data_IF_753932429222
#
_entry.id   IF_753932429222
#
_cell.length_a   1.000
_cell.length_b   1.000
_cell.length_c   1.000
_cell.angle_alpha   90.00
_cell.angle_beta   90.00
_cell.angle_gamma   90.00
#
_symmetry.space_group_name_H-M   'P 1'
#
loop_
_entity.id
_entity.type
_entity.pdbx_description
1 polymer ?
#
# COMPACT_ATOMS: atom_id res chain seq x y z
N UNK A 1 5.83 19.42 29.92
CA UNK A 1 5.76 18.70 30.84
C UNK A 1 6.66 17.78 31.19
N UNK A 2 7.19 16.88 32.08
CA UNK A 2 8.15 15.45 31.97
C UNK A 2 7.86 14.50 33.00
N UNK A 3 8.40 13.33 32.97
CA UNK A 3 8.40 12.07 33.83
C UNK A 3 9.55 12.64 34.63
N UNK A 4 9.02 12.17 35.94
CA UNK A 4 9.84 11.47 37.19
C UNK A 4 10.59 10.65 37.05
N UNK A 5 11.73 10.67 36.99
CA UNK A 5 12.74 8.89 36.81
C UNK A 5 13.01 8.56 38.34
N UNK A 6 13.79 9.73 39.21
CA UNK A 6 14.30 9.40 40.28
C UNK A 6 14.63 10.47 41.08
N UNK A 7 13.88 10.17 42.43
CA UNK A 7 13.97 11.49 43.35
C UNK A 7 15.49 10.29 44.81
N UNK A 8 16.29 11.17 44.59
CA UNK A 8 17.57 10.86 46.09
C UNK A 8 17.86 12.22 46.45
N UNK A 9 18.47 11.81 47.63
CA UNK A 9 18.98 12.55 49.06
C UNK A 9 20.44 13.01 48.33
N UNK A 10 20.45 14.01 48.15
CA UNK A 10 22.17 14.88 48.04
C UNK A 10 22.47 15.21 49.37
N UNK A 11 23.60 16.31 49.24
CA UNK A 11 23.74 16.70 50.33
C UNK A 11 23.15 17.82 50.34
N UNK A 12 22.73 18.35 49.50
CA UNK A 12 22.17 19.61 49.71
C UNK A 12 20.37 19.79 49.46
N UNK A 13 19.69 18.70 49.66
CA UNK A 13 18.61 18.39 49.30
C UNK A 13 18.25 17.49 48.60
N UNK A 14 16.94 17.48 48.46
CA UNK A 14 16.44 16.12 47.44
C UNK A 14 16.52 16.81 46.32
N UNK A 15 17.13 16.05 45.45
CA UNK A 15 17.05 16.16 43.79
C UNK A 15 16.31 15.24 43.18
N UNK A 16 15.76 15.79 42.16
CA UNK A 16 14.84 15.06 41.23
C UNK A 16 15.20 15.09 39.52
N UNK A 17 15.15 13.67 38.99
CA UNK A 17 15.91 13.34 37.85
C UNK A 17 14.30 13.64 36.85
N UNK A 18 14.44 14.49 36.15
CA UNK A 18 13.75 14.60 34.98
C UNK A 18 13.51 13.69 33.79
N UNK A 19 12.93 13.04 32.99
CA UNK A 19 12.91 12.83 31.81
C UNK A 19 12.18 13.17 30.75
N UNK A 20 12.35 13.30 29.23
CA UNK A 20 11.12 13.61 28.15
C UNK A 20 11.48 12.51 27.54
N UNK A 21 12.56 12.12 27.27
CA UNK A 21 12.86 10.70 26.30
C UNK A 21 12.15 9.67 26.79
N UNK A 22 11.84 9.29 27.97
CA UNK A 22 11.68 8.23 28.35
C UNK A 22 10.02 8.06 27.53
N UNK A 23 9.91 5.78 27.43
CA UNK A 23 8.67 5.89 26.37
C UNK A 23 7.24 6.05 27.78
N UNK A 24 7.67 5.66 28.97
CA UNK A 24 6.52 6.23 29.67
C UNK A 24 6.13 7.40 29.74
N UNK A 25 7.07 8.90 29.56
CA UNK A 25 6.86 10.06 28.93
C UNK A 25 5.18 10.17 28.81
N UNK A 26 5.51 9.42 26.89
CA UNK A 26 4.14 9.15 26.10
C UNK A 26 3.49 8.35 26.58
N UNK A 27 3.46 7.82 27.11
CA UNK A 27 2.57 6.91 28.03
C UNK A 27 1.00 7.46 28.76
N UNK A 28 2.22 8.30 29.90
CA UNK A 28 1.40 9.56 30.49
C UNK A 28 0.94 10.49 29.91
N UNK A 29 1.46 11.33 28.55
CA UNK A 29 0.79 12.20 27.76
C UNK A 29 -0.28 11.72 27.22
N UNK A 30 -0.62 10.65 26.90
CA UNK A 30 -1.59 9.51 26.15
C UNK A 30 -3.24 9.46 27.30
N UNK A 31 -2.50 9.07 28.27
CA UNK A 31 -3.43 9.11 29.74
C UNK A 31 -4.54 10.31 30.08
N UNK A 32 -3.34 11.52 29.75
CA UNK A 32 -4.28 13.12 30.24
C UNK A 32 -4.84 13.22 29.10
N UNK A 33 -4.02 13.12 28.00
CA UNK A 33 -5.51 13.50 26.61
C UNK A 33 -6.44 12.89 26.28
N UNK A 34 -6.52 11.19 26.80
CA UNK A 34 -7.27 10.75 25.67
C UNK A 34 -7.82 9.83 27.00
N UNK A 35 -9.51 10.57 27.22
CA UNK A 35 -10.38 9.94 28.31
C UNK A 35 -10.01 8.68 28.33
N UNK A 36 -10.40 7.70 27.22
CA UNK A 36 -10.65 5.95 26.77
C UNK A 36 -9.48 5.45 27.39
N UNK A 37 -8.13 5.79 27.04
CA UNK A 37 -7.09 5.27 27.75
C UNK A 37 -6.82 5.51 29.24
N UNK A 38 -7.24 6.46 29.96
CA UNK A 38 -7.58 7.15 31.23
C UNK A 38 -8.31 5.53 32.14
N UNK A 39 -9.36 5.64 31.49
CA UNK A 39 -10.77 4.65 31.67
C UNK A 39 -10.82 3.38 31.56
N UNK A 40 -9.71 3.06 30.87
CA UNK A 40 -8.88 1.73 30.33
C UNK A 40 -10.34 0.95 29.25
N UNK A 41 -10.94 1.65 28.62
CA UNK A 41 -11.96 1.25 27.47
C UNK A 41 -11.16 0.98 26.40
N UNK A 42 -9.90 2.00 26.21
CA UNK A 42 -8.96 1.68 25.41
C UNK A 42 -7.24 1.87 26.24
N UNK A 43 -6.72 0.23 25.71
CA UNK A 43 -5.39 0.08 26.25
C UNK A 43 -4.16 0.11 24.94
N UNK A 44 -3.06 0.78 25.54
CA UNK A 44 -1.87 1.03 24.98
C UNK A 44 -1.00 -0.31 25.20
N UNK A 45 -1.39 -1.32 24.04
CA UNK A 45 -0.41 -2.66 24.43
C UNK A 45 0.81 -2.16 23.85
N UNK A 46 1.78 -2.16 23.25
CA UNK A 46 3.35 -1.40 23.25
C UNK A 46 3.35 -0.04 22.64
N UNK A 47 4.46 0.36 22.63
CA UNK A 47 4.89 1.89 22.48
C UNK A 47 6.56 1.54 22.27
N UNK A 48 6.63 1.94 20.70
CA UNK A 48 8.03 1.97 20.62
C UNK A 48 8.53 3.52 19.96
N UNK A 49 9.50 4.03 20.52
CA UNK A 49 9.74 5.40 20.34
C UNK A 49 11.62 6.04 20.02
N UNK A 50 11.40 6.24 18.97
CA UNK A 50 12.98 7.06 19.06
C UNK A 50 12.37 8.44 19.47
N UNK A 51 12.67 9.06 20.29
CA UNK A 51 12.52 10.38 21.37
C UNK A 51 12.61 11.64 20.00
N UNK A 52 12.15 12.86 20.08
CA UNK A 52 12.10 13.50 19.06
C UNK A 52 11.95 13.16 17.81
N UNK A 53 11.66 12.69 16.73
CA UNK A 53 11.61 12.02 15.69
C UNK A 53 10.33 11.02 15.65
N UNK A 54 10.44 9.89 16.16
CA UNK A 54 9.03 9.31 15.82
C UNK A 54 8.74 8.01 16.94
N UNK A 55 7.57 8.03 17.36
CA UNK A 55 6.66 6.75 17.82
C UNK A 55 5.82 6.44 17.30
N UNK A 56 5.87 4.63 17.45
CA UNK A 56 4.91 3.90 16.89
C UNK A 56 4.08 3.00 18.35
N UNK A 57 3.04 3.23 18.37
CA UNK A 57 1.58 2.89 19.68
C UNK A 57 0.75 2.08 19.17
N UNK A 58 1.08 0.58 19.69
CA UNK A 58 0.00 -0.20 19.40
C UNK A 58 -1.57 0.39 20.09
N UNK A 59 -2.44 0.28 20.00
CA UNK A 59 -3.56 0.26 20.72
C UNK A 59 -4.76 -0.90 20.63
N UNK A 60 -5.54 -1.20 21.61
CA UNK A 60 -6.95 -2.35 21.23
C UNK A 60 -7.77 -1.19 22.29
N UNK A 61 -8.88 -1.66 21.58
CA UNK A 61 -10.19 -1.41 22.58
C UNK A 61 -10.99 -2.88 23.26
N UNK A 62 -11.33 -2.09 24.95
CA UNK A 62 -11.64 -3.55 25.92
C UNK A 62 -13.24 -3.83 25.13
N UNK A 63 -13.74 -3.00 24.14
CA UNK A 63 -15.16 -2.61 23.79
C UNK A 63 -15.48 -2.32 22.11
N UNK A 64 -16.22 -3.64 21.89
CA UNK A 64 -16.00 -3.59 20.24
C UNK A 64 -16.66 -2.52 19.76
N UNK A 65 -17.58 -1.42 20.50
CA UNK A 65 -17.94 -0.53 19.94
C UNK A 65 -17.72 1.10 20.07
N UNK A 66 -15.75 0.80 20.37
CA UNK A 66 -15.44 1.72 20.49
C UNK A 66 -14.28 1.20 19.57
N UNK A 67 -13.20 2.33 18.74
CA UNK A 67 -12.30 2.35 17.83
C UNK A 67 -11.36 3.07 18.04
N UNK A 68 -10.38 2.12 18.77
CA UNK A 68 -9.29 2.66 19.53
C UNK A 68 -8.32 3.47 19.08
N UNK A 69 -8.07 3.63 17.48
CA UNK A 69 -7.38 4.32 17.26
C UNK A 69 -8.09 6.20 16.49
N UNK A 70 -9.48 5.92 16.37
CA UNK A 70 -10.21 7.21 16.53
C UNK A 70 -10.61 7.46 17.72
N UNK A 71 -10.09 6.92 18.84
CA UNK A 71 -10.26 7.34 20.03
C UNK A 71 -9.06 8.31 20.55
N UNK A 72 -7.60 7.43 20.32
CA UNK A 72 -6.32 8.31 20.06
C UNK A 72 -6.55 9.34 19.55
N UNK A 73 -7.02 9.27 18.06
CA UNK A 73 -6.61 10.78 17.35
C UNK A 73 -7.79 11.88 17.66
N UNK A 74 -8.93 11.40 18.11
CA UNK A 74 -9.84 12.39 17.65
C UNK A 74 -10.43 13.27 17.05
N UNK A 75 -11.77 14.14 16.97
CA UNK A 75 -12.38 14.79 15.80
C UNK A 75 -11.58 15.40 15.02
N UNK A 76 -11.09 14.83 13.75
CA UNK A 76 -10.09 15.71 12.70
C UNK A 76 -8.54 15.58 13.33
N UNK A 77 -8.00 15.15 14.13
CA UNK A 77 -6.90 15.00 14.69
C UNK A 77 -6.77 15.53 16.03
N UNK A 78 -7.57 16.40 16.13
CA UNK A 78 -7.29 17.33 17.26
C UNK A 78 -6.75 16.91 18.35
N UNK A 79 -6.65 15.86 19.23
CA UNK A 79 -6.41 15.41 20.21
C UNK A 79 -4.76 14.86 20.15
N UNK A 80 -4.53 14.30 18.97
CA UNK A 80 -3.01 13.57 18.52
C UNK A 80 -2.07 14.93 18.07
N UNK A 81 -3.13 15.76 17.50
CA UNK A 81 -1.92 16.96 17.92
C UNK A 81 -1.51 17.49 18.94
N UNK A 82 -2.44 17.89 19.06
CA UNK A 82 -2.27 18.37 21.31
C UNK A 82 -0.87 17.60 21.47
N UNK A 83 -0.50 16.36 21.20
CA UNK A 83 0.39 15.28 21.76
C UNK A 83 1.46 16.05 21.12
N UNK A 84 1.27 15.57 19.74
CA UNK A 84 2.28 16.14 18.87
C UNK A 84 3.14 17.04 19.58
N UNK A 85 2.44 18.26 19.69
CA UNK A 85 2.81 19.83 20.03
C UNK A 85 3.62 19.24 21.59
N UNK A 86 2.77 18.53 22.52
CA UNK A 86 3.30 18.64 23.49
C UNK A 86 4.74 18.06 23.67
N UNK A 87 5.04 16.79 22.41
CA UNK A 87 6.11 16.12 22.41
C UNK A 87 6.92 16.80 21.23
N UNK A 88 6.93 18.48 21.55
CA UNK A 88 7.88 18.89 20.75
C UNK A 88 8.06 18.80 18.98
N UNK A 89 6.94 18.16 18.55
CA UNK A 89 6.82 17.89 16.88
C UNK A 89 6.96 16.44 16.40
N UNK A 90 7.30 15.38 17.65
CA UNK A 90 7.85 13.93 17.74
C UNK A 90 6.39 13.57 16.66
N UNK A 91 6.91 12.90 15.51
CA UNK A 91 6.02 11.98 14.43
C UNK A 91 5.11 10.80 15.39
N UNK A 92 3.89 10.79 15.23
CA UNK A 92 3.33 9.74 16.13
C UNK A 92 2.75 8.93 15.10
N UNK A 93 2.73 7.43 15.07
CA UNK A 93 1.71 6.41 14.49
C UNK A 93 1.14 5.81 15.74
N UNK A 94 0.11 5.99 15.26
CA UNK A 94 -1.18 5.39 16.41
C UNK A 94 -2.03 3.80 15.29
N UNK A 95 -1.77 2.40 15.66
CA UNK A 95 -2.05 1.94 14.93
C UNK A 95 -2.78 0.65 15.59
N UNK A 96 -3.84 -0.39 15.33
CA UNK A 96 -4.62 -1.11 15.93
C UNK A 96 -3.65 -2.33 16.12
N UNK A 97 -4.20 -2.73 17.48
CA UNK A 97 -2.81 -3.60 17.64
C UNK A 97 -4.07 -4.84 17.11
N UNK A 98 -2.90 -5.88 16.68
CA UNK A 98 -4.15 -7.44 16.35
C UNK A 98 -3.03 -8.39 16.41
N UNK A 99 -4.25 -9.58 16.83
CA UNK A 99 -3.20 -10.94 17.34
C UNK A 99 -2.36 -11.79 16.58
N UNK A 100 -3.52 -11.60 15.66
CA UNK A 100 -2.70 -11.96 13.46
C UNK A 100 -1.55 -11.39 13.44
N UNK A 101 -0.12 -11.79 13.64
CA UNK A 101 0.97 -10.92 13.35
C UNK A 101 0.78 -10.79 11.54
N UNK A 102 0.34 -10.83 10.67
CA UNK A 102 0.04 -10.66 9.50
C UNK A 102 -0.73 -9.31 9.42
N UNK A 103 -1.75 -9.56 10.01
CA UNK A 103 -2.81 -7.94 10.35
C UNK A 103 -1.55 -6.65 10.94
N UNK A 104 -0.90 -7.60 12.50
CA UNK A 104 -0.14 -6.59 13.07
C UNK A 104 1.01 -5.97 12.33
N UNK A 105 1.38 -7.07 11.65
CA UNK A 105 2.68 -6.02 10.72
C UNK A 105 2.28 -5.20 9.85
N UNK A 106 1.07 -5.42 8.92
CA UNK A 106 0.27 -4.86 7.69
C UNK A 106 -0.11 -3.37 8.17
N UNK A 107 -0.48 -3.20 9.53
CA UNK A 107 -0.77 -1.92 10.13
C UNK A 107 0.67 -1.27 11.34
N UNK A 108 1.32 -2.39 11.47
CA UNK A 108 2.89 -1.76 12.10
C UNK A 108 3.71 -0.56 10.54
N UNK A 109 3.52 -1.05 9.61
CA UNK A 109 4.16 -0.76 8.60
C UNK A 109 3.86 1.00 7.91
N UNK A 110 2.44 1.31 8.54
CA UNK A 110 1.52 2.48 8.46
C UNK A 110 2.77 3.77 8.85
N UNK A 111 2.67 4.87 7.47
CA UNK A 111 2.14 4.75 6.60
C UNK A 111 1.87 4.47 5.16
N UNK A 112 2.86 3.59 5.02
CA UNK A 112 3.07 2.06 3.90
C UNK A 112 2.01 1.17 3.41
N UNK A 113 1.42 1.25 2.09
CA UNK A 113 0.42 0.44 2.16
C UNK A 113 1.16 -0.65 2.00
N UNK A 114 0.58 -1.94 2.62
CA UNK A 114 1.32 -3.33 2.56
C UNK A 114 0.13 -3.91 1.58
N UNK A 115 0.33 -4.82 0.55
CA UNK A 115 0.01 -5.34 -0.15
C UNK A 115 -0.48 -6.91 0.74
N UNK A 116 0.63 -7.32 0.83
CA UNK A 116 0.46 -8.53 1.30
C UNK A 116 1.52 -9.11 2.71
N UNK A 117 1.20 -9.87 3.65
CA UNK A 117 2.26 -10.35 4.92
C UNK A 117 2.51 -11.83 4.93
N UNK A 118 3.92 -12.12 4.37
CA UNK A 118 4.20 -13.90 4.48
C UNK A 118 4.43 -13.97 5.39
N UNK A 119 4.26 -15.13 6.23
CA UNK A 119 5.28 -15.68 7.25
C UNK A 119 6.37 -16.61 6.64
N UNK A 120 7.66 -16.05 6.83
CA UNK A 120 8.95 -16.98 6.16
C UNK A 120 9.03 -18.16 7.39
N UNK A 121 8.83 -17.60 8.40
CA UNK A 121 9.29 -18.54 9.44
C UNK A 121 8.22 -18.22 10.82
N UNK A 122 7.91 -19.23 11.49
CA UNK A 122 6.93 -18.13 13.16
C UNK A 122 8.11 -19.01 14.09
N UNK A 123 8.63 -19.85 14.20
CA UNK A 123 9.53 -20.08 15.32
C UNK A 123 10.50 -19.25 15.36
N UNK A 124 11.18 -18.39 14.16
CA UNK A 124 12.49 -17.25 13.97
C UNK A 124 11.41 -15.70 14.22
N UNK A 125 9.90 -16.05 14.17
CA UNK A 125 9.41 -14.38 14.07
C UNK A 125 9.84 -13.73 12.66
N UNK A 126 10.12 -14.84 11.28
CA UNK A 126 10.42 -13.76 10.22
C UNK A 126 9.26 -13.42 9.35
N UNK A 127 9.28 -12.52 8.77
CA UNK A 127 8.09 -12.07 7.71
C UNK A 127 8.36 -11.48 6.83
N UNK A 128 8.12 -11.77 5.65
CA UNK A 128 8.29 -10.49 4.26
C UNK A 128 6.51 -9.54 4.35
N UNK A 129 6.81 -8.44 4.16
CA UNK A 129 5.59 -7.66 4.29
C UNK A 129 6.30 -7.49 2.22
N UNK A 130 5.14 -7.30 1.13
CA UNK A 130 5.28 -7.06 0.21
C UNK A 130 4.76 -5.87 -0.51
N UNK A 131 5.39 -4.68 -0.72
CA UNK A 131 4.86 -3.15 -1.32
C UNK A 131 4.42 -3.27 -2.47
N UNK A 132 3.87 -2.38 -3.11
CA UNK A 132 3.75 -1.60 -4.67
C UNK A 132 5.49 -1.16 -4.26
N UNK A 133 6.02 -0.64 -5.96
CA UNK A 133 7.36 0.13 -5.74
C UNK A 133 7.18 1.63 -4.61
N UNK A 134 6.20 2.03 -5.49
CA UNK A 134 5.75 3.49 -4.45
C UNK A 134 5.95 3.54 -3.29
N UNK A 135 5.02 2.64 -2.93
CA UNK A 135 5.04 2.52 -1.10
C UNK A 135 6.71 1.85 -0.46
N UNK A 136 7.37 1.50 -1.28
CA UNK A 136 8.68 1.12 -0.94
C UNK A 136 9.67 1.81 -0.27
N UNK A 137 9.96 3.20 -0.46
CA UNK A 137 10.57 3.61 -0.21
C UNK A 137 9.56 4.31 1.55
N UNK A 138 8.62 4.31 1.43
CA UNK A 138 7.95 4.70 2.83
C UNK A 138 7.70 3.60 3.53
N UNK A 139 7.49 2.42 3.03
CA UNK A 139 7.61 0.96 4.33
C UNK A 139 9.18 1.11 5.05
N UNK A 140 9.95 0.96 4.30
CA UNK A 140 11.52 1.17 4.23
C UNK A 140 12.09 2.65 5.75
N UNK A 141 11.64 3.30 5.00
CA UNK A 141 11.19 4.85 5.53
C UNK A 141 12.89 5.44 5.59
N UNK A 142 12.89 6.43 6.33
CA UNK A 142 14.52 8.01 6.02
C UNK A 142 15.46 6.54 6.87
N UNK A 143 16.56 6.11 6.33
CA UNK A 143 17.17 5.51 7.06
C UNK A 143 16.83 3.69 7.85
N UNK A 144 15.60 3.61 6.89
CA UNK A 144 15.08 2.02 7.59
C UNK A 144 14.17 2.53 8.86
N UNK A 145 14.10 3.61 9.26
CA UNK A 145 13.12 4.43 10.62
C UNK A 145 12.04 3.16 10.51
N UNK A 146 11.02 3.43 9.65
CA UNK A 146 10.36 3.12 10.38
C UNK A 146 9.95 1.34 10.12
N UNK A 147 10.27 0.66 9.12
CA UNK A 147 10.75 -0.93 9.30
C UNK A 147 11.31 -1.27 10.85
N UNK A 148 12.45 -0.49 10.96
CA UNK A 148 13.05 -0.79 12.41
C UNK A 148 11.94 -0.67 13.44
N UNK A 149 11.08 0.44 13.56
CA UNK A 149 10.37 0.60 14.37
C UNK A 149 8.99 -0.33 14.35
N UNK A 150 8.49 -0.62 12.94
CA UNK A 150 7.69 -1.79 13.27
C UNK A 150 8.20 -3.03 13.37
N UNK A 151 9.46 -3.39 13.51
CA UNK A 151 10.00 -4.64 13.38
C UNK A 151 9.77 -4.80 15.41
N UNK A 152 10.11 -3.36 16.01
CA UNK A 152 10.72 -3.77 17.30
C UNK A 152 9.08 -3.71 18.26
N UNK A 153 8.08 -3.13 17.42
CA UNK A 153 6.75 -3.34 17.71
C UNK A 153 6.19 -4.43 17.83
N UNK A 154 6.67 -4.89 16.43
CA UNK A 154 5.24 -6.15 16.54
C UNK A 154 6.15 -7.53 17.30
N UNK A 155 7.54 -7.21 17.40
CA UNK A 155 8.82 -8.45 18.07
C UNK A 155 9.03 -9.09 16.76
N UNK A 156 8.89 -8.98 15.82
CA UNK A 156 9.14 -9.91 14.27
C UNK A 156 10.20 -9.39 13.32
N UNK A 157 11.04 -10.02 12.84
CA UNK A 157 11.95 -9.98 11.86
C UNK A 157 11.56 -9.42 10.42
N UNK A 158 10.64 -8.30 10.01
CA UNK A 158 9.93 -8.02 8.82
C UNK A 158 11.02 -7.40 7.68
N UNK A 159 11.17 -8.63 6.77
CA UNK A 159 11.61 -7.74 5.48
C UNK A 159 10.94 -7.07 4.62
N UNK A 160 11.10 -6.39 3.89
CA UNK A 160 10.05 -5.45 2.37
C UNK A 160 10.67 -5.42 1.51
N UNK A 161 9.84 -5.84 0.73
CA UNK A 161 9.99 -5.87 -1.00
C UNK A 161 9.13 -5.62 -1.41
N UNK A 162 9.55 -5.42 -2.67
CA UNK A 162 8.44 -5.44 -4.29
C UNK A 162 8.02 -6.73 -4.51
N UNK A 163 6.61 -6.63 -5.59
CA UNK A 163 6.45 -7.49 -6.01
C UNK A 163 7.30 -8.10 -6.92
N UNK A 164 8.01 -7.28 -7.77
CA UNK A 164 9.01 -8.19 -8.48
C UNK A 164 10.47 -8.47 -7.88
N UNK A 165 10.82 -7.49 -6.61
CA UNK A 165 11.84 -8.44 -5.82
C UNK A 165 11.45 -9.69 -5.36
N UNK A 166 10.30 -9.98 -5.26
CA UNK A 166 9.09 -11.14 -4.57
C UNK A 166 10.02 -12.10 -5.56
N UNK A 167 8.65 -12.01 -6.78
CA UNK A 167 9.09 -12.49 -7.68
C UNK A 167 10.14 -13.63 -8.18
N UNK A 168 11.45 -12.66 -8.39
CA UNK A 168 12.80 -12.68 -8.72
C UNK A 168 13.59 -13.63 -7.49
N UNK A 169 12.82 -13.57 -6.51
CA UNK A 169 13.42 -13.99 -4.59
C UNK A 169 13.51 -15.69 -4.54
N UNK A 170 12.89 -16.48 -6.14
CA UNK A 170 12.76 -17.58 -6.36
C UNK A 170 12.74 -18.70 -5.31
N UNK A 171 11.10 -18.58 -4.79
CA UNK A 171 10.38 -19.09 -4.12
C UNK A 171 10.58 -21.19 -4.36
N UNK A 172 11.00 -21.57 -3.57
CA UNK A 172 10.74 -23.22 -3.33
C UNK A 172 9.23 -23.74 -3.61
N UNK A 173 9.07 -24.35 -4.38
CA UNK A 173 7.39 -24.68 -5.07
C UNK A 173 6.72 -24.77 -3.62
N UNK A 174 6.51 -24.47 -2.46
CA UNK A 174 6.08 -24.31 -1.09
C UNK A 174 5.28 -23.29 -0.92
N UNK A 175 6.24 -22.20 -0.92
CA UNK A 175 5.47 -20.81 -0.80
C UNK A 175 4.82 -20.23 -1.73
N UNK A 176 5.13 -20.45 -2.84
CA UNK A 176 3.94 -19.92 -3.78
C UNK A 176 2.80 -20.87 -4.42
N UNK A 177 2.83 -21.93 -3.84
CA UNK A 177 1.75 -22.59 -3.47
C UNK A 177 0.45 -21.81 -2.18
N UNK A 178 1.23 -21.18 -0.68
CA UNK A 178 0.49 -20.71 0.31
C UNK A 178 0.12 -19.05 -0.33
N UNK A 179 0.76 -18.54 -1.18
CA UNK A 179 0.48 -17.17 -1.95
C UNK A 179 -0.87 -17.80 -2.94
N UNK A 180 -1.06 -18.37 -3.96
CA UNK A 180 -1.73 -18.80 -4.24
C UNK A 180 -2.97 -18.93 -3.92
N UNK A 181 -2.83 -19.88 -2.64
CA UNK A 181 -4.00 -20.14 -1.51
C UNK A 181 -4.54 -18.50 -0.92
N UNK A 182 -3.93 -17.73 -0.41
CA UNK A 182 -4.27 -16.29 0.06
C UNK A 182 -4.73 -15.54 -1.06
N UNK A 183 -4.37 -14.97 -2.27
CA UNK A 183 -4.38 -14.30 -3.00
C UNK A 183 -6.00 -14.64 -3.42
N UNK A 184 -6.28 -15.99 -3.77
CA UNK A 184 -6.95 -16.97 -4.71
C UNK A 184 -8.64 -16.56 -4.02
N UNK A 185 -9.20 -15.34 -3.37
CA UNK A 185 -10.95 -14.78 -3.18
C UNK A 185 -10.52 -13.32 -3.01
N UNK A 186 -11.69 -13.04 -4.03
CA UNK A 186 -12.59 -11.89 -4.22
C UNK A 186 -11.28 -10.51 -5.11
N UNK A 187 -11.69 -11.11 -6.45
CA UNK A 187 -11.30 -9.87 -6.97
C UNK A 187 -11.98 -10.15 -9.00
N UNK A 188 -12.63 -10.89 -8.74
CA UNK A 188 -13.35 -10.77 -10.65
C UNK A 188 -12.59 -9.98 -11.68
N UNK A 189 -11.53 -10.56 -12.31
CA UNK A 189 -11.80 -10.48 -14.24
C UNK A 189 -10.97 -11.33 -14.56
N UNK A 190 -12.07 -12.30 -15.62
CA UNK A 190 -11.54 -13.29 -16.54
C UNK A 190 -10.31 -13.90 -16.36
N UNK A 191 -10.77 -15.22 -16.05
CA UNK A 191 -9.56 -16.25 -15.76
C UNK A 191 -9.20 -16.59 -17.77
N UNK A 192 -7.91 -16.48 -17.59
CA UNK A 192 -7.43 -16.22 -19.15
C UNK A 192 -6.83 -17.99 -19.02
N UNK A 193 -7.51 -18.80 -20.18
CA UNK A 193 -6.36 -20.16 -20.20
C UNK A 193 -5.01 -20.21 -20.19
N UNK A 194 -4.82 -20.50 -19.35
CA UNK A 194 -3.41 -20.54 -19.35
C UNK A 194 -2.73 -21.94 -20.03
N UNK A 195 -3.37 -22.93 -19.76
CA UNK A 195 -3.14 -24.54 -19.65
C UNK A 195 -4.10 -24.70 -21.01
N UNK A 196 -3.55 -25.61 -22.00
CA UNK A 196 -4.77 -26.28 -23.19
C UNK A 196 -5.51 -26.66 -22.82
N UNK A 197 -5.33 -27.56 -21.70
CA UNK A 197 -6.88 -28.32 -21.14
C UNK A 197 -7.69 -27.80 -21.01
N UNK A 198 -7.43 -26.16 -20.39
CA UNK A 198 -8.84 -25.42 -19.97
C UNK A 198 -9.47 -24.94 -21.09
N UNK A 199 -8.66 -24.66 -21.80
CA UNK A 199 -9.55 -24.06 -23.59
C UNK A 199 -10.78 -25.07 -23.84
N UNK A 200 -11.82 -24.19 -23.61
CA UNK A 200 -13.42 -24.91 -24.46
C UNK A 200 -13.37 -25.96 -25.97
N UNK A 201 -13.82 -26.54 -25.32
CA UNK A 201 -14.16 -27.88 -26.88
C UNK A 201 -12.76 -28.14 -27.32
N UNK A 202 -11.86 -28.59 -26.67
CA UNK A 202 -10.65 -29.39 -26.94
C UNK A 202 -10.75 -30.28 -27.02
N UNK A 203 -10.55 -31.36 -27.97
CA UNK A 203 -10.98 -33.01 -28.16
C UNK A 203 -9.74 -33.60 -26.71
N UNK A 204 -9.88 -34.18 -25.83
CA UNK A 204 -9.10 -35.06 -24.84
C UNK A 204 -8.01 -35.57 -25.17
N UNK A 205 -8.39 -36.16 -26.61
CA UNK A 205 -7.42 -37.20 -27.14
C UNK A 205 -6.27 -36.15 -27.47
N UNK A 206 -6.65 -35.04 -27.88
CA UNK A 206 -5.14 -33.88 -28.51
C UNK A 206 -4.42 -33.68 -27.08
N UNK A 207 -5.11 -33.03 -26.50
CA UNK A 207 -4.78 -33.24 -24.94
C UNK A 207 -3.42 -33.66 -24.71
N UNK A 208 -4.30 -35.00 -24.57
CA UNK A 208 -3.06 -36.05 -23.97
C UNK A 208 -1.54 -36.49 -24.74
N UNK A 209 -2.27 -35.75 -26.05
CA UNK A 209 -0.46 -35.78 -27.49
C UNK A 209 -0.07 -34.81 -27.38
N UNK A 210 -0.26 -33.72 -26.86
CA UNK A 210 0.47 -32.62 -26.78
C UNK A 210 1.03 -32.93 -25.25
N UNK A 211 0.58 -33.18 -24.31
CA UNK A 211 1.45 -33.49 -22.84
C UNK A 211 2.53 -34.57 -23.22
N UNK A 212 2.29 -35.43 -24.07
CA UNK A 212 2.83 -36.50 -24.06
C UNK A 212 4.41 -36.16 -24.98
N UNK A 213 4.15 -34.88 -25.81
CA UNK A 213 5.66 -33.99 -26.20
C UNK A 213 5.65 -32.66 -25.61
N UNK A 214 5.64 -32.91 -24.51
CA UNK A 214 5.98 -31.93 -23.45
C UNK A 214 5.11 -30.06 -23.83
N UNK A 215 4.20 -30.35 -23.96
CA UNK A 215 3.32 -29.11 -24.57
C UNK A 215 2.34 -29.41 -23.64
N UNK A 216 1.81 -28.23 -22.64
CA UNK A 216 1.15 -28.12 -21.97
C UNK A 216 0.45 -27.28 -21.62
N UNK A 217 1.02 -25.53 -21.78
CA UNK A 217 0.78 -24.32 -22.03
C UNK A 217 0.92 -24.17 -22.79
N UNK A 218 -0.29 -23.14 -23.45
CA UNK A 218 -0.56 -22.36 -25.02
C UNK A 218 0.62 -21.26 -24.86
N UNK A 219 1.65 -21.28 -24.41
CA UNK A 219 3.04 -20.51 -24.97
C UNK A 219 3.61 -21.50 -25.34
N UNK A 220 3.72 -22.58 -25.48
CA UNK A 220 4.45 -23.90 -25.64
C UNK A 220 4.10 -24.23 -27.13
N UNK A 221 2.85 -23.78 -27.21
CA UNK A 221 2.53 -24.50 -28.79
C UNK A 221 2.56 -23.08 -29.71
N UNK A 222 2.62 -22.00 -28.77
CA UNK A 222 2.65 -20.71 -29.93
C UNK A 222 4.05 -20.82 -30.13
N UNK A 223 4.65 -21.33 -29.71
CA UNK A 223 6.65 -20.97 -29.62
C UNK A 223 7.52 -22.11 -30.51
N UNK A 224 6.11 -23.31 -30.94
CA UNK A 224 6.86 -24.09 -31.60
C UNK A 224 6.19 -23.87 -33.36
N UNK A 225 7.27 -23.67 -34.21
CA UNK A 225 7.07 -23.66 -36.26
C UNK A 225 6.22 -24.68 -36.29
N UNK A 226 5.29 -24.70 -37.66
CA UNK A 226 4.47 -25.19 -38.18
C UNK A 226 5.41 -26.78 -38.55
N UNK A 227 6.50 -26.46 -38.99
CA UNK A 227 7.35 -27.77 -39.65
C UNK A 227 7.25 -28.61 -38.10
N UNK A 228 7.91 -27.98 -36.80
CA UNK A 228 7.88 -29.40 -35.51
C UNK A 228 6.82 -29.66 -34.86
N UNK A 229 5.62 -28.83 -35.25
CA UNK A 229 4.41 -29.41 -34.68
C UNK A 229 3.91 -30.57 -35.60
N UNK A 230 4.20 -30.58 -37.14
CA UNK A 230 3.37 -31.37 -38.16
C UNK A 230 4.91 -32.45 -37.92
N UNK A 231 5.59 -32.17 -37.80
CA UNK A 231 6.64 -33.77 -37.44
C UNK A 231 6.52 -34.32 -36.13
N UNK A 232 5.37 -34.09 -34.76
CA UNK A 232 4.42 -34.81 -34.14
C UNK A 232 3.89 -36.06 -34.51
N UNK A 233 3.95 -37.41 -34.15
CA UNK A 233 3.61 -38.54 -34.61
C UNK A 233 1.83 -38.26 -33.84
N UNK A 234 1.05 -38.41 -34.67
CA UNK A 234 -0.18 -37.96 -34.13
C UNK A 234 -1.34 -37.43 -34.49
N UNK A 235 -0.45 -36.15 -34.63
CA UNK A 235 -1.20 -34.38 -34.62
C UNK A 235 -1.78 -34.62 -36.42
N UNK A 236 -2.97 -34.25 -36.78
CA UNK A 236 -3.09 -34.43 -38.44
C UNK A 236 -2.97 -32.55 -38.68
N UNK A 237 -2.59 -32.07 -39.54
CA UNK A 237 -2.78 -31.01 -40.02
C UNK A 237 -4.12 -29.93 -39.94
N UNK A 238 -5.43 -30.96 -39.26
CA UNK A 238 -6.70 -30.63 -39.12
C UNK A 238 -6.71 -30.42 -37.52
N UNK A 239 -6.39 -30.82 -36.99
CA UNK A 239 -6.12 -30.88 -35.60
C UNK A 239 -5.90 -29.45 -35.13
N UNK A 240 -4.50 -29.42 -35.45
CA UNK A 240 -3.55 -28.39 -35.66
C UNK A 240 -4.67 -26.68 -35.52
N UNK A 241 -4.86 -26.71 -36.91
CA UNK A 241 -5.55 -25.75 -37.21
C UNK A 241 -7.14 -25.14 -36.65
N UNK A 242 -7.88 -26.38 -36.17
CA UNK A 242 -8.91 -26.12 -35.15
C UNK A 242 -8.14 -25.88 -33.83
N UNK A 243 -7.40 -25.97 -33.47
CA UNK A 243 -6.42 -25.58 -31.72
C UNK A 243 -6.19 -24.26 -31.85
N UNK A 244 -5.27 -23.73 -32.52
CA UNK A 244 -5.39 -22.30 -33.37
C UNK A 244 -6.53 -22.04 -33.52
N UNK A 245 -7.76 -21.71 -34.23
CA UNK A 245 -8.53 -21.15 -33.76
C UNK A 245 -9.69 -20.99 -32.77
N UNK A 246 -9.38 -22.16 -31.90
CA UNK A 246 -9.55 -22.18 -30.02
C UNK A 246 -9.14 -21.06 -29.68
N UNK A 247 -7.90 -21.29 -29.76
CA UNK A 247 -6.67 -20.10 -28.92
C UNK A 247 -6.54 -18.84 -29.58
N UNK A 248 -7.21 -18.44 -30.69
CA UNK A 248 -7.17 -17.03 -31.44
C UNK A 248 -9.04 -16.55 -30.86
N UNK A 249 -9.48 -17.40 -30.73
CA UNK A 249 -11.31 -17.31 -30.50
C UNK A 249 -11.50 -16.99 -29.31
N UNK A 250 -10.08 -17.96 -27.91
CA UNK A 250 -10.59 -17.97 -26.59
C UNK A 250 -9.49 -16.93 -25.83
N UNK A 251 -8.25 -16.81 -26.40
CA UNK A 251 -7.14 -16.18 -25.98
C UNK A 251 -6.85 -14.57 -26.45
N UNK A 252 -7.12 -13.89 -26.00
CA UNK A 252 -6.37 -12.33 -26.61
C UNK A 252 -4.78 -12.29 -26.11
N UNK A 253 -4.31 -12.58 -27.20
CA UNK A 253 -2.91 -12.50 -27.41
C UNK A 253 -2.57 -11.01 -27.01
N UNK A 254 -2.06 -10.43 -26.46
CA UNK A 254 -1.48 -9.30 -26.03
C UNK A 254 0.07 -9.44 -26.60
N UNK A 255 -0.21 -8.71 -27.76
CA UNK A 255 1.25 -8.66 -28.46
C UNK A 255 2.10 -7.77 -27.09
N UNK A 256 3.03 -7.99 -27.02
CA UNK A 256 4.01 -6.53 -25.92
C UNK A 256 4.73 -6.33 -27.11
N UNK A 257 3.96 -5.77 -28.00
CA UNK A 257 5.25 -4.55 -29.41
C UNK A 257 5.99 -3.21 -28.23
N UNK A 258 7.33 -3.73 -28.22
CA UNK A 258 8.02 -2.96 -27.66
C UNK A 258 8.33 -1.44 -28.36
N UNK A 259 7.11 -1.16 -29.49
CA UNK A 259 7.45 0.20 -30.47
C UNK A 259 6.28 0.25 -30.86
N UNK A 260 5.19 0.63 -29.81
CA UNK A 260 4.03 1.42 -29.97
C UNK A 260 3.68 2.14 -28.63
N UNK A 261 4.73 2.23 -27.82
CA UNK A 261 5.25 3.20 -26.93
C UNK A 261 4.99 4.50 -27.27
N UNK A 262 5.14 4.93 -28.82
CA UNK A 262 5.10 6.30 -28.89
C UNK A 262 3.49 7.26 -30.01
N UNK A 263 2.28 6.63 -30.23
CA UNK A 263 1.45 6.43 -30.74
C UNK A 263 0.29 6.51 -29.88
N UNK A 264 0.29 5.80 -28.76
CA UNK A 264 -0.53 5.99 -27.70
C UNK A 264 -0.71 7.04 -26.59
N UNK A 265 1.04 7.15 -26.50
CA UNK A 265 0.92 8.46 -25.27
C UNK A 265 0.86 9.91 -26.43
N UNK A 266 1.02 9.71 -27.01
CA UNK A 266 0.54 11.58 -28.23
C UNK A 266 -1.07 11.81 -28.04
N UNK A 267 -2.17 10.33 -27.34
CA UNK A 267 -3.26 10.59 -27.49
C UNK A 267 -4.02 10.46 -25.88
N UNK A 268 -2.65 9.75 -24.74
CA UNK A 268 -3.29 10.00 -23.84
C UNK A 268 -3.09 10.69 -22.79
N UNK A 269 -1.56 11.87 -23.46
CA UNK A 269 -0.87 12.63 -22.54
C UNK A 269 -1.77 13.91 -22.65
N UNK A 270 -2.59 13.51 -23.75
CA UNK A 270 -3.64 14.61 -23.85
C UNK A 270 -4.81 14.80 -22.96
N UNK A 271 -4.97 13.61 -22.46
CA UNK A 271 -6.06 13.65 -21.54
C UNK A 271 -5.85 13.28 -20.04
N UNK A 272 -4.62 13.19 -19.82
CA UNK A 272 -4.17 13.56 -18.19
C UNK A 272 -3.20 14.31 -17.46
N UNK A 273 -2.98 15.08 -18.89
CA UNK A 273 -2.12 15.99 -17.72
C UNK A 273 -3.37 17.53 -17.59
N UNK A 274 -4.58 17.33 -16.67
CA UNK A 274 -5.26 17.88 -16.19
C UNK A 274 -5.30 17.62 -14.42
N UNK A 275 -4.17 18.57 -13.94
CA UNK A 275 -4.44 18.82 -12.21
C UNK A 275 -5.81 19.65 -12.50
N UNK A 276 -6.09 19.77 -11.49
CA UNK A 276 -7.60 20.36 -10.99
C UNK A 276 -7.11 22.13 -10.99
N UNK A 277 -6.76 22.51 -12.02
CA UNK A 277 -7.00 24.07 -11.90
C UNK A 277 -8.33 24.20 -11.80
N UNK A 278 -9.02 24.15 -10.81
CA UNK A 278 -10.80 25.16 -10.96
C UNK A 278 -9.97 26.24 -11.72
N UNK A 279 -10.41 26.57 -13.09
CA UNK A 279 -10.61 27.62 -13.48
C UNK A 279 -12.24 28.12 -12.66
N UNK A 280 -12.13 28.96 -12.01
CA UNK A 280 -12.81 30.30 -11.12
C UNK A 280 -13.21 30.86 -12.73
N UNK A 281 -14.87 30.33 -12.80
CA UNK A 281 -15.05 31.38 -13.94
C UNK A 281 -15.56 32.80 -13.48
N UNK A 282 -14.89 33.67 -12.99
CA UNK A 282 -15.06 34.94 -12.64
C UNK A 282 -16.18 35.84 -13.74
N UNK A 283 -16.70 36.60 -13.23
CA UNK A 283 -17.49 37.32 -14.28
C UNK A 283 -17.44 38.85 -14.12
N UNK A 284 -17.20 39.64 -14.61
CA UNK A 284 -17.38 41.37 -14.88
C UNK A 284 -18.22 41.81 -13.95
N UNK A 285 -18.16 42.41 -12.56
CA UNK A 285 -19.25 42.66 -12.40
C UNK A 285 -19.80 44.45 -13.12
N UNK A 286 -19.53 44.91 -13.81
CA UNK A 286 -20.02 45.85 -15.03
C UNK A 286 -20.78 45.16 -15.97
N UNK A 287 -20.40 44.33 -16.81
CA UNK A 287 -20.75 43.56 -17.73
C UNK A 287 -21.28 42.22 -18.02
N UNK A 288 -20.63 41.41 -17.30
CA UNK A 288 -20.93 39.64 -16.96
C UNK A 288 -20.33 39.26 -17.65
N UNK A 289 -19.30 39.84 -18.41
CA UNK A 289 -18.45 39.26 -19.34
C UNK A 289 -17.39 38.04 -18.89
N UNK A 290 -17.25 36.63 -19.44
CA UNK A 290 -16.11 36.57 -18.43
C UNK A 290 -14.90 36.70 -18.54
N UNK A 291 -14.20 36.70 -17.27
CA UNK A 291 -12.93 37.52 -16.92
C UNK A 291 -12.19 36.31 -16.06
N UNK A 292 -10.59 36.24 -15.90
CA UNK A 292 -9.66 35.02 -15.57
C UNK A 292 -8.86 35.86 -14.44
N UNK A 293 -8.17 35.31 -13.71
CA UNK A 293 -7.87 36.54 -12.87
C UNK A 293 -6.34 36.83 -13.18
N UNK A 294 -5.64 36.71 -14.53
CA UNK A 294 -4.69 37.32 -14.96
C UNK A 294 -5.07 38.41 -15.56
N UNK A 295 -6.57 38.63 -15.92
CA UNK A 295 -6.93 39.97 -16.73
C UNK A 295 -7.10 41.27 -15.79
N UNK A 296 -6.03 42.16 -15.85
CA UNK A 296 -6.12 43.16 -15.39
C UNK A 296 -7.23 44.59 -16.06
N UNK A 297 -7.59 43.99 -17.17
CA UNK A 297 -9.07 45.00 -17.71
C UNK A 297 -10.09 44.01 -18.65
N UNK A 298 -10.85 44.31 -17.87
CA UNK A 298 -12.47 43.37 -18.74
C UNK A 298 -11.99 43.90 -20.32
N UNK A 299 -12.22 42.82 -21.05
CA UNK A 299 -12.01 42.63 -22.96
C UNK A 299 -13.32 43.45 -23.29
N UNK A 300 -13.99 43.19 -22.53
CA UNK A 300 -15.69 43.72 -23.23
C UNK A 300 -16.09 45.11 -23.23
N UNK A 301 -16.18 45.67 -21.50
CA UNK A 301 -16.16 46.99 -21.08
C UNK A 301 -15.10 47.86 -20.86
N UNK A 302 -13.74 47.50 -21.13
CA UNK A 302 -12.78 47.87 -20.70
C UNK A 302 -12.43 48.49 -19.09
N UNK A 303 -12.93 48.17 -18.19
CA UNK A 303 -12.99 48.40 -16.67
C UNK A 303 -11.88 47.65 -16.39
N UNK A 304 -11.23 48.17 -15.30
CA UNK A 304 -9.78 47.90 -14.84
C UNK A 304 -10.20 46.93 -13.32
N UNK A 305 -9.25 45.72 -13.23
CA UNK A 305 -9.30 44.29 -12.57
C UNK A 305 -8.75 44.06 -11.86
N UNK A 306 -8.94 43.93 -10.42
CA UNK A 306 -8.05 43.67 -9.34
C UNK A 306 -8.33 42.35 -8.13
N UNK A 307 -7.69 41.65 -7.80
CA UNK A 307 -8.40 40.56 -7.12
C UNK A 307 -7.68 40.17 -5.95
N UNK A 308 -8.10 40.20 -4.81
CA UNK A 308 -7.86 40.46 -3.66
C UNK A 308 -8.70 38.66 -2.90
N UNK A 309 -7.51 37.97 -2.08
CA UNK A 309 -8.33 37.07 -1.46
C UNK A 309 -8.44 37.22 0.26
N UNK A 310 -9.52 36.96 0.48
CA UNK A 310 -10.06 36.79 1.94
C UNK A 310 -10.29 35.87 2.45
N UNK A 311 -9.22 35.08 3.29
CA UNK A 311 -9.16 34.19 4.19
C UNK A 311 -10.41 34.30 5.03
N UNK A 312 -10.90 33.23 4.94
CA UNK A 312 -12.48 33.12 6.20
C UNK A 312 -11.67 32.82 7.13
N UNK A 313 -12.21 33.18 8.30
CA UNK A 313 -11.75 32.61 9.79
C UNK A 313 -12.74 31.51 10.21
#
# INVERSE_FOLDING_TARGET
>A
KALIVEVTKGPTGLQVVLSRTHTDFVKAIFELEVPEIYDKTVEIHKIVREPGYRTKIAVYSNRDDVDPVGACVGLKGVRIQAIIKELEGEKIDILKYDPDPRRFIKNALSPAEVKDVIILDEAKRQALAIVADSQFSLAIGKTGQNVRLANRLVDWNIDVKTESQYEEMDISSESRRAVSQLFGEEGSYEEEFSRIADLPNVKPELVDLLLENDIEYIEDFLALSDEELANIKGLTEQDLAELRQIIEENVEIIEEDEDNYQEEMVQEEAQEAVSEEIEEEYQCPECGAKITLDMTSCPNCGIGLSFEYEDQE
#
